data_IF_991549939527
#
_entry.id   IF_991549939527
#
_cell.length_a   1.000
_cell.length_b   1.000
_cell.length_c   1.000
_cell.angle_alpha   90.00
_cell.angle_beta   90.00
_cell.angle_gamma   90.00
#
_symmetry.space_group_name_H-M   'P 1'
#
loop_
_entity.id
_entity.type
_entity.pdbx_description
1 polymer ?
#
# COMPACT_ATOMS: atom_id res chain seq x y z
N UNK A 1 -21.02 13.90 2.17
CA UNK A 1 -22.03 14.37 1.31
C UNK A 1 -21.56 13.58 -0.29
N UNK A 2 -23.06 12.85 -0.98
CA UNK A 2 -22.94 12.19 -1.54
C UNK A 2 -22.80 12.47 -3.29
N UNK A 3 -22.70 11.70 -3.69
CA UNK A 3 -21.96 12.29 -5.40
C UNK A 3 -22.70 13.14 -6.12
N UNK A 4 -22.41 13.87 -7.04
CA UNK A 4 -23.43 14.79 -7.67
C UNK A 4 -24.10 14.06 -9.03
N UNK A 5 -23.46 12.70 -9.54
CA UNK A 5 -23.01 11.76 -10.46
C UNK A 5 -23.11 10.05 -9.85
N UNK A 6 -24.30 10.07 -9.65
CA UNK A 6 -24.64 8.43 -8.99
C UNK A 6 -24.55 7.39 -10.23
N UNK A 7 -24.82 7.51 -10.98
CA UNK A 7 -24.73 6.82 -12.60
C UNK A 7 -23.46 6.44 -12.77
N UNK A 8 -22.21 7.58 -12.73
CA UNK A 8 -21.14 7.01 -13.28
C UNK A 8 -20.57 6.55 -11.61
N UNK A 9 -20.87 6.29 -10.62
CA UNK A 9 -20.26 5.88 -9.17
C UNK A 9 -20.85 4.13 -9.53
N UNK A 10 -22.15 3.84 -9.81
CA UNK A 10 -22.46 2.84 -10.59
C UNK A 10 -21.64 2.14 -11.53
N UNK A 11 -20.98 2.72 -12.57
CA UNK A 11 -20.61 2.51 -13.62
C UNK A 11 -19.24 1.47 -13.07
N UNK A 12 -18.41 2.67 -12.35
CA UNK A 12 -17.37 2.29 -11.22
C UNK A 12 -17.53 1.23 -10.78
N UNK A 13 -18.27 0.78 -9.68
CA UNK A 13 -18.58 -0.04 -8.95
C UNK A 13 -18.61 -1.41 -9.50
N UNK A 14 -19.84 -1.84 -11.05
CA UNK A 14 -19.67 -2.36 -11.51
C UNK A 14 -18.77 -3.12 -12.26
N UNK A 15 -17.81 -2.01 -12.58
CA UNK A 15 -16.46 -2.53 -13.59
C UNK A 15 -15.62 -2.66 -12.54
N UNK A 16 -15.59 -2.17 -11.63
CA UNK A 16 -14.07 -2.87 -10.33
C UNK A 16 -14.54 -3.89 -9.91
N UNK A 17 -16.01 -4.60 -9.83
CA UNK A 17 -16.44 -5.75 -9.27
C UNK A 17 -15.81 -7.09 -10.71
N UNK A 18 -16.11 -6.60 -11.83
CA UNK A 18 -15.73 -7.35 -13.01
C UNK A 18 -14.17 -7.30 -13.14
N UNK A 19 -13.28 -6.40 -13.13
CA UNK A 19 -12.24 -6.37 -12.70
C UNK A 19 -11.53 -7.23 -11.83
N UNK A 20 -12.04 -7.27 -10.39
CA UNK A 20 -11.64 -7.97 -9.47
C UNK A 20 -11.98 -9.69 -9.78
N UNK A 21 -13.03 -10.12 -10.41
CA UNK A 21 -13.71 -11.19 -11.10
C UNK A 21 -12.74 -11.71 -12.08
N UNK A 22 -11.77 -11.38 -13.27
CA UNK A 22 -11.16 -11.20 -14.13
C UNK A 22 -9.71 -11.72 -13.41
N UNK A 23 -9.33 -11.19 -12.45
CA UNK A 23 -8.01 -10.90 -11.55
C UNK A 23 -7.73 -12.02 -10.21
N UNK A 24 -7.96 -13.20 -10.75
CA UNK A 24 -8.54 -13.95 -9.81
C UNK A 24 -7.86 -15.65 -9.95
N UNK A 25 -6.52 -15.55 -10.61
CA UNK A 25 -5.76 -16.38 -11.14
C UNK A 25 -4.64 -16.17 -9.91
N UNK A 26 -4.29 -17.55 -9.33
CA UNK A 26 -3.11 -17.75 -8.29
C UNK A 26 -2.21 -17.45 -8.69
N UNK A 27 -1.08 -16.08 -8.53
CA UNK A 27 0.24 -15.68 -8.71
C UNK A 27 1.05 -16.46 -8.21
N UNK A 28 1.24 -17.83 -7.79
CA UNK A 28 2.76 -18.40 -8.29
C UNK A 28 2.74 -18.94 -9.12
N UNK A 29 4.23 -18.96 -9.73
CA UNK A 29 4.96 -19.06 -10.80
C UNK A 29 4.02 -20.60 -11.35
N UNK A 30 3.46 -20.47 -12.48
CA UNK A 30 3.16 -21.40 -13.11
C UNK A 30 1.59 -22.43 -12.47
N UNK A 31 1.03 -21.44 -11.51
CA UNK A 31 -0.40 -22.16 -10.89
C UNK A 31 -1.66 -21.33 -11.79
N UNK A 32 -2.25 -22.40 -12.49
CA UNK A 32 -3.59 -21.73 -12.91
C UNK A 32 -5.03 -21.78 -12.08
N UNK A 33 -4.80 -22.42 -11.00
CA UNK A 33 -5.75 -22.11 -10.08
C UNK A 33 -6.71 -20.88 -9.98
N UNK A 34 -8.08 -21.38 -9.33
CA UNK A 34 -8.28 -19.47 -8.54
C UNK A 34 -8.15 -19.56 -7.16
N UNK A 35 -7.58 -17.69 -7.10
CA UNK A 35 -7.33 -17.27 -6.12
C UNK A 35 -8.25 -17.70 -4.80
N UNK A 36 -7.64 -17.74 -3.66
CA UNK A 36 -8.69 -16.74 -2.53
C UNK A 36 -8.28 -15.36 -2.30
N UNK A 37 -9.02 -15.44 -1.00
CA UNK A 37 -8.85 -13.79 -0.91
C UNK A 37 -7.33 -14.20 0.32
N UNK A 38 -6.71 -13.89 -0.24
CA UNK A 38 -5.08 -13.96 0.83
C UNK A 38 -5.14 -12.48 1.84
N UNK A 39 -4.84 -12.63 2.96
CA UNK A 39 -4.57 -11.99 3.90
C UNK A 39 -3.06 -11.13 3.36
N UNK A 40 -3.11 -9.90 3.31
CA UNK A 40 -1.99 -9.00 3.26
C UNK A 40 -0.67 -9.47 4.30
N UNK A 41 -1.35 -9.31 5.76
CA UNK A 41 -0.51 -9.40 6.97
C UNK A 41 -1.41 -10.56 7.68
N UNK A 42 -0.89 -11.56 8.38
CA UNK A 42 -1.13 -12.35 9.66
C UNK A 42 -2.38 -11.94 10.08
N UNK A 43 -3.78 -13.17 9.64
CA UNK A 43 -4.46 -12.48 10.30
C UNK A 43 -4.97 -12.89 11.78
N UNK A 44 -4.42 -13.87 12.55
CA UNK A 44 -4.28 -14.31 13.54
C UNK A 44 -3.13 -13.43 14.36
N UNK A 45 -2.97 -13.40 15.43
CA UNK A 45 -1.49 -13.10 15.90
C UNK A 45 -1.04 -10.86 15.72
N UNK A 46 -1.25 -10.93 14.12
CA UNK A 46 -1.16 -9.08 14.02
C UNK A 46 -2.33 -8.81 13.83
N UNK A 47 -3.26 -9.14 12.55
CA UNK A 47 -4.57 -8.55 13.16
C UNK A 47 -5.54 -8.81 13.87
N UNK A 48 -5.93 -10.04 14.38
CA UNK A 48 -6.29 -10.08 15.52
C UNK A 48 -5.98 -9.22 16.87
N UNK A 49 -4.92 -8.59 16.98
CA UNK A 49 -4.21 -8.43 18.24
C UNK A 49 -4.68 -6.86 18.31
N UNK A 50 -5.35 -6.36 17.43
CA UNK A 50 -5.90 -4.77 17.16
C UNK A 50 -7.06 -4.60 16.94
N UNK A 51 -7.91 -6.14 16.55
CA UNK A 51 -9.61 -6.42 16.37
C UNK A 51 -10.22 -6.25 17.31
N UNK A 52 -11.22 -5.02 17.20
CA UNK A 52 -12.02 -5.22 18.62
C UNK A 52 -13.19 -5.64 17.71
N UNK A 53 -14.19 -6.45 18.54
CA UNK A 53 -14.92 -7.49 18.12
C UNK A 53 -15.03 -8.01 16.65
N UNK A 54 -13.62 -8.40 16.22
CA UNK A 54 -12.95 -8.30 14.97
C UNK A 54 -13.52 -7.72 13.58
N UNK A 55 -13.77 -6.14 13.94
CA UNK A 55 -13.21 -5.38 12.86
C UNK A 55 -12.08 -4.89 13.82
N UNK A 56 -11.68 -3.78 12.09
CA UNK A 56 -10.76 -2.93 12.36
C UNK A 56 -11.46 -1.71 10.79
N UNK A 57 -10.68 -0.65 10.99
CA UNK A 57 -10.97 0.51 9.86
C UNK A 57 -9.86 0.53 9.24
N UNK A 58 -10.42 0.84 7.63
CA UNK A 58 -9.58 0.94 6.53
C UNK A 58 -9.75 2.30 5.67
N UNK A 59 -9.03 2.69 4.70
CA UNK A 59 -9.08 3.44 4.07
C UNK A 59 -9.65 3.03 2.84
N UNK A 60 -10.71 3.38 2.12
CA UNK A 60 -11.75 3.06 0.82
C UNK A 60 -11.99 4.11 -0.04
N UNK A 61 -11.87 3.39 -1.00
CA UNK A 61 -12.65 4.10 -2.61
C UNK A 61 -14.37 4.21 -2.11
N UNK A 62 -15.06 5.12 -1.87
CA UNK A 62 -16.55 4.93 -2.52
C UNK A 62 -16.90 6.04 -3.11
N UNK A 63 -17.14 5.89 -4.67
CA UNK A 63 -17.93 6.69 -5.35
C UNK A 63 -19.07 7.06 -5.23
N UNK A 64 -19.62 6.63 -4.54
CA UNK A 64 -21.28 7.23 -4.04
C UNK A 64 -21.01 8.77 -2.58
N UNK A 65 -19.79 8.69 -2.36
CA UNK A 65 -19.69 9.75 -1.41
C UNK A 65 -18.55 11.15 -2.65
N UNK A 66 -19.04 12.49 -2.82
CA UNK A 66 -18.39 13.52 -3.17
C UNK A 66 -17.18 13.59 -2.78
N UNK A 67 -16.45 13.27 -1.84
CA UNK A 67 -15.22 13.20 -1.01
C UNK A 67 -15.11 11.36 -1.32
N UNK A 68 -14.61 11.14 -2.05
CA UNK A 68 -14.76 9.45 -2.56
C UNK A 68 -13.68 8.86 -1.81
N UNK A 69 -12.41 9.27 -0.77
CA UNK A 69 -11.74 8.65 0.44
C UNK A 69 -12.65 8.61 1.39
N UNK A 70 -12.31 7.64 2.35
CA UNK A 70 -13.51 7.79 3.55
C UNK A 70 -12.94 6.62 3.87
N UNK A 71 -12.98 6.11 5.30
CA UNK A 71 -12.68 5.36 6.34
C UNK A 71 -13.93 4.27 6.52
N UNK A 72 -13.95 3.09 6.71
CA UNK A 72 -15.05 1.66 6.84
C UNK A 72 -14.43 0.87 7.94
N UNK A 73 -15.57 0.57 8.43
CA UNK A 73 -15.11 -0.48 10.04
C UNK A 73 -15.78 -1.52 9.04
N UNK A 74 -14.76 -2.42 8.47
CA UNK A 74 -14.96 -3.76 8.59
C UNK A 74 -13.71 -5.23 9.13
N UNK A 75 -15.19 -6.60 9.13
CA UNK A 75 -15.04 -7.40 9.68
C UNK A 75 -13.28 -8.07 9.28
N UNK A 76 -12.04 -8.43 10.41
CA UNK A 76 -11.10 -8.80 9.73
C UNK A 76 -10.59 -10.21 8.59
N UNK A 77 -12.07 -10.86 8.28
CA UNK A 77 -11.81 -11.94 7.02
C UNK A 77 -12.30 -11.31 6.22
N UNK A 78 -12.35 -10.18 5.52
CA UNK A 78 -12.37 -9.35 4.47
C UNK A 78 -11.72 -7.92 4.50
N UNK A 79 -11.24 -7.70 5.70
CA UNK A 79 -10.29 -6.42 5.55
C UNK A 79 -8.91 -6.62 5.19
N UNK A 80 -8.14 -6.07 4.54
CA UNK A 80 -6.66 -6.49 4.32
C UNK A 80 -6.89 -7.53 3.11
N UNK A 81 -7.28 -7.60 2.67
CA UNK A 81 -7.60 -9.18 1.70
C UNK A 81 -7.47 -8.72 -0.23
N UNK A 82 -6.94 -9.54 -0.61
CA UNK A 82 -6.16 -9.69 -2.24
C UNK A 82 -6.92 -10.65 -2.48
N UNK A 83 -7.30 -10.97 -4.06
CA UNK A 83 -7.23 -12.18 -5.13
C UNK A 83 -5.55 -12.55 -5.10
N UNK A 84 -5.00 -13.14 -4.39
CA UNK A 84 -3.16 -13.54 -4.79
C UNK A 84 -2.80 -14.68 -5.20
N UNK A 85 -3.17 -15.77 -4.05
CA UNK A 85 -2.76 -17.18 -4.12
C UNK A 85 -3.63 -17.79 -4.17
N UNK A 86 -4.09 -19.54 -4.28
CA UNK A 86 -5.04 -20.53 -4.21
C UNK A 86 -4.53 -20.78 -2.64
N UNK A 87 -5.54 -21.73 -2.41
CA UNK A 87 -5.16 -22.24 -1.07
C UNK A 87 -4.33 -22.94 -0.67
N UNK A 88 -3.78 -23.80 -1.59
CA UNK A 88 -2.70 -24.40 -1.82
C UNK A 88 -1.13 -23.90 -1.82
N UNK A 89 -1.08 -22.99 -2.36
CA UNK A 89 0.08 -21.73 -2.53
C UNK A 89 0.24 -21.11 -1.28
N UNK A 90 -1.70 -20.49 -1.43
CA UNK A 90 -1.07 -19.47 0.43
C UNK A 90 -1.07 -20.03 1.45
N UNK A 91 -1.18 -21.33 1.77
CA UNK A 91 -0.70 -21.88 2.89
C UNK A 91 0.31 -22.52 2.93
N UNK A 92 1.30 -22.85 1.58
CA UNK A 92 2.33 -23.76 1.71
C UNK A 92 3.57 -22.65 1.28
N UNK A 93 3.46 -21.53 0.63
CA UNK A 93 4.65 -20.68 0.51
C UNK A 93 4.76 -19.69 1.95
N UNK A 94 3.89 -19.37 2.45
CA UNK A 94 3.83 -18.09 3.74
C UNK A 94 3.62 -19.14 5.08
N UNK A 95 3.75 -20.12 5.01
CA UNK A 95 3.57 -21.02 6.43
C UNK A 95 4.30 -20.51 7.79
N UNK A 96 5.27 -20.34 7.27
CA UNK A 96 6.61 -19.59 7.84
C UNK A 96 6.32 -17.99 9.08
N UNK A 97 5.62 -17.00 8.05
CA UNK A 97 5.43 -15.94 8.44
C UNK A 97 3.76 -16.25 9.00
N UNK A 98 3.23 -17.25 8.85
CA UNK A 98 1.34 -17.40 9.16
C UNK A 98 1.51 -17.69 10.92
N UNK A 99 2.50 -18.62 11.52
CA UNK A 99 2.31 -19.14 12.61
C UNK A 99 2.48 -18.12 13.92
N UNK A 100 1.54 -18.17 14.34
CA UNK A 100 1.22 -16.77 15.69
C UNK A 100 2.17 -17.05 16.53
N UNK A 101 3.11 -15.67 17.15
CA UNK A 101 4.30 -16.12 18.06
C UNK A 101 5.69 -16.70 18.08
N UNK A 102 5.80 -17.15 16.68
CA UNK A 102 6.88 -17.87 15.85
C UNK A 102 7.76 -17.28 15.03
N UNK A 103 7.69 -15.69 14.73
CA UNK A 103 7.62 -15.11 13.78
C UNK A 103 9.32 -14.71 13.59
N UNK A 104 10.31 -15.32 13.33
CA UNK A 104 11.39 -14.56 13.21
C UNK A 104 12.10 -13.37 12.29
N UNK A 105 12.53 -12.67 13.02
CA UNK A 105 12.53 -11.40 11.45
C UNK A 105 14.08 -10.86 11.75
N UNK A 106 14.76 -11.39 11.87
CA UNK A 106 16.18 -11.73 12.02
C UNK A 106 16.49 -13.00 10.53
N UNK A 107 15.52 -13.73 10.41
CA UNK A 107 15.61 -14.75 9.35
C UNK A 107 15.40 -13.78 8.24
N UNK A 108 16.24 -14.10 7.38
CA UNK A 108 15.76 -13.39 5.95
C UNK A 108 14.53 -13.96 5.14
N UNK A 109 14.12 -15.11 5.29
CA UNK A 109 13.24 -15.75 4.69
C UNK A 109 11.36 -15.51 4.71
N UNK A 110 11.52 -14.92 6.52
CA UNK A 110 10.63 -14.55 6.99
C UNK A 110 10.32 -12.98 6.64
N UNK A 111 11.57 -11.92 7.01
CA UNK A 111 11.52 -10.66 5.63
C UNK A 111 10.93 -11.20 4.55
N UNK A 112 11.67 -11.72 3.61
CA UNK A 112 11.24 -12.17 1.92
C UNK A 112 10.15 -12.06 1.86
N UNK A 113 9.05 -13.40 2.88
CA UNK A 113 7.71 -13.73 2.44
C UNK A 113 7.02 -12.18 2.57
N UNK A 114 7.13 -11.33 3.69
CA UNK A 114 6.64 -10.18 3.98
C UNK A 114 6.30 -9.32 2.75
N UNK A 115 7.59 -9.08 2.51
CA UNK A 115 8.08 -8.14 1.20
C UNK A 115 7.35 -9.01 -0.40
N UNK A 116 7.46 -10.27 -0.27
CA UNK A 116 6.80 -10.76 -1.18
C UNK A 116 4.96 -11.01 -1.17
N UNK A 117 4.43 -10.98 -0.22
CA UNK A 117 2.86 -10.63 -0.27
C UNK A 117 2.57 -9.33 -0.48
N UNK A 118 3.55 -8.05 -0.42
CA UNK A 118 3.02 -6.82 -0.35
C UNK A 118 3.05 -6.96 -1.91
N UNK A 119 4.25 -7.31 -2.29
CA UNK A 119 4.34 -6.96 -3.81
C UNK A 119 3.40 -7.63 -4.98
N UNK A 120 2.78 -8.57 -4.33
CA UNK A 120 1.40 -9.49 -4.69
C UNK A 120 0.43 -8.63 -4.71
N UNK A 121 0.15 -8.19 -3.60
CA UNK A 121 -1.09 -7.37 -3.29
C UNK A 121 -0.85 -6.15 -4.45
N UNK A 122 0.37 -5.29 -4.66
CA UNK A 122 0.58 -4.13 -5.58
C UNK A 122 0.46 -4.29 -6.95
N UNK A 123 1.17 -5.43 -6.91
CA UNK A 123 0.48 -6.50 -8.60
C UNK A 123 -0.65 -6.06 -9.06
N UNK A 124 -1.47 -7.20 -8.06
CA UNK A 124 -2.30 -7.34 -7.84
C UNK A 124 -3.23 -6.22 -8.21
N UNK A 125 -3.44 -5.15 -7.22
CA UNK A 125 -4.03 -3.86 -7.38
C UNK A 125 -3.96 -3.21 -8.53
N UNK A 126 -3.01 -3.34 -9.51
CA UNK A 126 -2.36 -2.09 -10.55
C UNK A 126 -2.73 -3.10 -11.51
N UNK A 127 -3.51 -4.62 -11.93
CA UNK A 127 -3.91 -5.09 -12.61
C UNK A 127 -5.33 -5.03 -12.61
N UNK A 128 -6.13 -5.06 -11.63
CA UNK A 128 -7.51 -4.56 -11.25
C UNK A 128 -7.79 -2.91 -11.40
N UNK A 129 -6.67 -2.48 -11.48
CA UNK A 129 -6.77 -0.93 -11.99
C UNK A 129 -7.06 -0.84 -13.35
N UNK A 130 -6.15 -1.06 -13.61
CA UNK A 130 -6.02 -1.46 -15.42
C UNK A 130 -7.17 -1.85 -16.20
N UNK A 131 -7.87 -3.32 -15.68
CA UNK A 131 -8.97 -3.63 -16.21
C UNK A 131 -10.17 -2.88 -15.83
N UNK A 132 -10.05 -2.51 -14.29
CA UNK A 132 -11.49 -1.12 -14.26
C UNK A 132 -11.53 0.00 -15.36
N UNK A 133 -10.26 0.52 -15.30
CA UNK A 133 -9.75 1.77 -16.70
C UNK A 133 -10.57 0.96 -17.78
N UNK A 134 -9.55 0.03 -18.02
CA UNK A 134 -10.57 -0.53 -19.49
C UNK A 134 -11.73 -0.51 -19.74
N UNK A 135 -12.52 -1.15 -18.50
CA UNK A 135 -13.56 -1.54 -18.50
C UNK A 135 -14.68 0.22 -18.78
N UNK A 136 -14.68 1.14 -18.15
CA UNK A 136 -14.78 2.30 -18.22
C UNK A 136 -14.84 2.69 -19.54
N UNK A 137 -13.41 3.17 -20.41
CA UNK A 137 -13.17 3.04 -21.21
C UNK A 137 -14.16 2.95 -22.37
N UNK A 138 -14.70 1.60 -22.05
CA UNK A 138 -16.04 0.92 -23.47
C UNK A 138 -17.00 1.53 -22.79
N UNK A 139 -17.52 2.10 -21.85
CA UNK A 139 -18.62 2.96 -21.80
C UNK A 139 -18.62 4.42 -22.53
N UNK A 140 -19.35 4.16 -23.67
CA UNK A 140 -19.42 5.67 -24.40
C UNK A 140 -20.52 6.42 -23.56
N UNK A 141 -21.26 6.50 -22.68
CA UNK A 141 -22.64 7.27 -22.60
C UNK A 141 -21.64 8.03 -21.54
N UNK A 142 -20.69 8.34 -20.92
CA UNK A 142 -19.90 8.51 -19.77
C UNK A 142 -19.31 10.21 -20.59
N UNK A 143 -18.80 11.39 -19.56
CA UNK A 143 -18.29 11.96 -19.67
C UNK A 143 -17.00 11.83 -19.01
N UNK A 144 -15.84 11.45 -18.74
CA UNK A 144 -14.81 11.62 -18.60
C UNK A 144 -13.46 11.62 -19.79
N UNK A 145 -12.58 11.94 -18.78
CA UNK A 145 -11.76 12.57 -19.18
C UNK A 145 -10.28 11.35 -19.74
N UNK A 146 -10.29 11.02 -20.79
CA UNK A 146 -9.88 9.95 -21.29
C UNK A 146 -8.47 9.33 -21.22
N UNK A 147 -8.00 11.09 -21.87
CA UNK A 147 -6.26 10.83 -21.75
C UNK A 147 -5.82 10.32 -20.47
N UNK A 148 -6.94 10.85 -19.30
CA UNK A 148 -6.74 10.60 -18.14
C UNK A 148 -6.35 8.98 -17.48
N UNK A 149 -7.29 8.27 -18.25
CA UNK A 149 -7.78 6.53 -17.85
C UNK A 149 -6.50 5.95 -18.57
N UNK A 150 -6.40 6.90 -20.02
CA UNK A 150 -4.91 5.64 -20.73
C UNK A 150 -3.77 6.20 -20.08
N UNK A 151 -3.56 7.54 -19.82
CA UNK A 151 -2.04 7.81 -18.74
C UNK A 151 -2.34 6.72 -17.37
N UNK A 152 -3.31 6.50 -16.76
CA UNK A 152 -3.50 5.38 -15.35
C UNK A 152 -3.39 4.73 -16.11
N UNK A 153 -3.45 3.94 -17.03
CA UNK A 153 -3.50 2.07 -17.73
C UNK A 153 -2.23 2.43 -18.29
N UNK A 154 -1.39 3.27 -18.64
CA UNK A 154 -0.26 3.11 -19.29
C UNK A 154 0.92 3.22 -17.93
N UNK A 155 1.04 3.94 -17.26
CA UNK A 155 1.55 4.03 -15.62
C UNK A 155 1.52 2.98 -14.88
N UNK A 156 0.54 2.06 -14.69
CA UNK A 156 0.28 1.05 -14.24
C UNK A 156 0.71 -0.34 -14.73
N UNK A 157 0.48 0.00 -15.89
CA UNK A 157 1.41 -1.61 -16.58
C UNK A 157 2.71 -1.45 -17.03
N UNK A 158 3.49 -0.06 -16.98
CA UNK A 158 4.66 0.71 -16.74
C UNK A 158 5.27 -0.52 -14.86
N UNK A 159 4.39 0.01 -13.70
CA UNK A 159 4.57 -0.04 -12.60
C UNK A 159 4.44 -1.51 -12.04
N UNK A 160 3.57 -2.09 -12.98
CA UNK A 160 3.85 -3.80 -12.69
C UNK A 160 4.89 -4.43 -13.75
N UNK A 161 5.37 -3.79 -14.52
CA UNK A 161 6.76 -3.95 -15.31
C UNK A 161 8.04 -4.08 -14.34
N UNK A 162 8.02 -2.54 -13.60
CA UNK A 162 9.17 -2.70 -12.42
C UNK A 162 9.15 -3.74 -11.34
N UNK A 163 7.93 -4.20 -11.28
CA UNK A 163 8.07 -5.28 -10.03
C UNK A 163 8.13 -6.14 -10.34
N UNK A 164 8.35 -6.96 -11.42
CA UNK A 164 8.58 -8.18 -12.37
C UNK A 164 9.80 -8.33 -11.95
N UNK A 165 11.36 -7.54 -11.69
CA UNK A 165 12.05 -7.32 -11.35
C UNK A 165 12.73 -7.66 -10.02
N UNK A 166 11.84 -7.86 -9.10
CA UNK A 166 11.42 -7.87 -7.62
C UNK A 166 10.95 -8.76 -7.44
N UNK A 167 9.78 -9.60 -8.19
CA UNK A 167 9.35 -10.74 -8.35
C UNK A 167 10.09 -11.66 -8.45
N UNK A 168 10.63 -11.79 -9.51
CA UNK A 168 11.63 -12.69 -10.09
C UNK A 168 12.66 -13.11 -9.19
N UNK A 169 13.59 -12.24 -8.68
CA UNK A 169 14.31 -12.18 -7.85
C UNK A 169 13.81 -12.88 -6.53
N UNK A 170 12.88 -12.14 -5.74
CA UNK A 170 12.31 -12.88 -4.75
C UNK A 170 11.89 -14.41 -5.27
N UNK A 171 11.63 -14.93 -5.97
CA UNK A 171 11.34 -16.21 -6.40
C UNK A 171 12.28 -17.02 -6.48
N UNK A 172 13.72 -16.22 -6.85
CA UNK A 172 15.01 -17.36 -7.01
C UNK A 172 15.03 -17.29 -5.90
N UNK A 173 15.03 -16.27 -4.79
CA UNK A 173 16.21 -16.18 -3.45
C UNK A 173 15.34 -17.66 -2.29
N UNK A 174 13.96 -17.62 -3.05
CA UNK A 174 13.22 -18.36 -2.23
C UNK A 174 13.21 -20.34 -2.90
N UNK A 175 13.89 -20.04 -4.23
CA UNK A 175 13.83 -21.25 -5.00
C UNK A 175 15.24 -21.91 -4.39
N UNK A 176 16.22 -20.84 -4.51
CA UNK A 176 17.89 -21.59 -4.48
C UNK A 176 18.64 -20.77 -3.27
N UNK A 177 17.74 -20.55 -2.45
CA UNK A 177 18.20 -20.13 -1.02
C UNK A 177 19.38 -18.92 -1.09
N UNK A 178 19.43 -18.34 -2.21
CA UNK A 178 20.16 -16.90 -1.89
C UNK A 178 19.83 -15.78 -1.66
N UNK A 179 19.99 -14.73 -1.04
CA UNK A 179 19.83 -13.66 -0.73
C UNK A 179 19.91 -12.39 -1.08
N UNK A 180 18.92 -11.80 -2.07
CA UNK A 180 18.84 -10.68 -2.76
C UNK A 180 18.51 -8.80 -2.56
N UNK A 181 18.50 -9.51 -1.21
CA UNK A 181 17.63 -8.25 -0.58
C UNK A 181 18.60 -7.74 0.62
N UNK A 182 18.04 -6.79 0.93
CA UNK A 182 18.68 -6.54 2.56
C UNK A 182 17.71 -5.79 3.32
N UNK A 183 17.08 -6.56 4.85
CA UNK A 183 16.22 -6.02 5.54
C UNK A 183 16.56 -5.81 6.43
N UNK A 184 16.04 -4.64 6.94
CA UNK A 184 16.06 -3.95 8.95
C UNK A 184 15.07 -4.17 9.37
N UNK A 185 14.64 -4.47 10.48
CA UNK A 185 13.59 -4.25 11.66
C UNK A 185 14.05 -3.48 12.73
N UNK A 186 12.59 -2.84 13.45
CA UNK A 186 12.91 -1.94 14.34
C UNK A 186 11.91 -1.60 15.06
N UNK A 187 11.69 -1.87 16.68
CA UNK A 187 10.70 -1.87 17.45
C UNK A 187 10.34 -0.50 18.19
N UNK A 188 8.91 -0.57 18.12
CA UNK A 188 8.40 0.96 18.99
C UNK A 188 7.19 0.16 20.27
N UNK A 189 7.46 1.42 20.95
CA UNK A 189 5.58 1.18 21.51
C UNK A 189 4.79 0.88 20.97
N UNK A 190 3.70 -0.39 21.05
CA UNK A 190 2.78 -0.35 20.12
C UNK A 190 1.78 0.77 19.54
N UNK A 191 1.58 0.66 18.62
CA UNK A 191 0.74 1.66 17.58
C UNK A 191 -0.60 0.42 17.16
N UNK A 192 -1.65 0.83 17.49
CA UNK A 192 -3.06 -0.02 16.94
C UNK A 192 -3.09 0.13 15.30
N UNK A 193 -1.92 0.37 14.87
CA UNK A 193 -2.18 0.52 13.27
C UNK A 193 -1.06 -0.47 12.34
N UNK A 194 -2.14 -1.21 11.23
CA UNK A 194 -1.02 -2.02 9.86
C UNK A 194 -0.87 -1.28 8.63
N UNK A 195 0.67 -1.26 8.43
CA UNK A 195 1.01 -0.43 7.35
C UNK A 195 1.56 -1.72 5.95
N UNK A 196 1.43 -1.99 4.92
CA UNK A 196 1.96 -2.68 4.15
C UNK A 196 2.35 -1.62 3.10
N UNK A 197 3.61 -1.53 2.18
CA UNK A 197 3.55 -0.46 0.94
C UNK A 197 4.54 -1.11 0.38
N UNK A 198 4.66 -0.77 -1.12
CA UNK A 198 5.96 -0.36 -2.04
C UNK A 198 6.04 0.93 -2.55
N UNK A 199 7.23 1.60 -1.86
CA UNK A 199 7.02 3.40 -2.35
C UNK A 199 8.53 2.86 -3.40
N UNK A 200 8.61 3.82 -4.27
CA UNK A 200 9.59 4.04 -5.28
C UNK A 200 10.48 5.46 -4.53
N UNK A 201 12.04 5.03 -4.87
CA UNK A 201 12.51 6.31 -4.22
C UNK A 201 12.41 7.19 -5.02
N UNK A 202 12.77 7.16 -6.31
CA UNK A 202 12.01 7.98 -7.25
C UNK A 202 11.07 9.38 -7.20
N UNK A 203 11.39 10.39 -7.32
CA UNK A 203 10.35 11.36 -7.38
C UNK A 203 9.44 11.50 -8.38
N UNK A 204 8.29 11.85 -8.41
CA UNK A 204 7.63 12.04 -9.77
C UNK A 204 8.31 13.05 -10.55
N UNK A 205 8.91 14.29 -10.47
CA UNK A 205 9.46 15.19 -10.93
C UNK A 205 11.07 14.37 -11.43
N UNK A 206 11.88 13.66 -10.29
CA UNK A 206 13.17 13.09 -11.17
C UNK A 206 12.82 12.11 -12.30
N UNK A 207 11.69 11.22 -12.40
CA UNK A 207 11.06 10.55 -13.58
C UNK A 207 10.59 11.16 -14.76
N UNK A 208 9.71 12.42 -14.74
CA UNK A 208 9.72 13.53 -15.64
C UNK A 208 10.62 13.93 -16.64
N UNK A 209 11.90 14.00 -15.39
CA UNK A 209 13.13 14.90 -15.72
C UNK A 209 13.73 13.76 -16.54
N UNK A 210 13.74 12.90 -15.97
CA UNK A 210 14.48 12.05 -17.02
C UNK A 210 13.99 11.76 -18.43
N UNK A 211 12.57 11.24 -18.42
CA UNK A 211 11.85 11.00 -19.69
C UNK A 211 11.99 12.64 -20.80
N UNK A 212 12.41 13.78 -20.16
CA UNK A 212 12.10 15.09 -21.09
C UNK A 212 13.87 14.95 -21.94
N UNK A 213 14.57 14.40 -20.77
CA UNK A 213 16.69 14.31 -20.86
C UNK A 213 16.56 13.06 -22.01
N UNK A 214 15.95 12.34 -22.05
CA UNK A 214 16.98 11.10 -22.42
C UNK A 214 15.46 9.81 -23.44
N UNK A 215 14.15 11.01 -23.77
CA UNK A 215 13.12 10.54 -24.21
C UNK A 215 12.97 8.75 -24.10
N UNK A 216 12.85 8.51 -22.94
CA UNK A 216 11.95 6.98 -22.94
C UNK A 216 11.91 7.22 -20.91
N UNK A 217 11.17 5.90 -20.46
CA UNK A 217 11.31 5.73 -19.43
C UNK A 217 12.47 5.16 -18.68
N UNK A 218 12.71 5.32 -17.62
CA UNK A 218 13.46 4.70 -16.85
C UNK A 218 13.65 3.37 -16.89
N UNK A 219 14.44 2.64 -17.52
CA UNK A 219 14.59 1.12 -16.93
C UNK A 219 14.06 0.62 -16.14
N UNK A 220 14.40 0.52 -14.81
CA UNK A 220 13.90 0.25 -13.75
C UNK A 220 13.82 1.29 -12.59
N UNK A 221 12.71 1.84 -11.73
CA UNK A 221 12.63 2.34 -10.93
C UNK A 221 13.24 1.85 -9.30
N UNK A 222 13.66 1.61 -8.22
CA UNK A 222 13.92 1.45 -7.33
C UNK A 222 12.62 1.11 -6.29
N UNK A 223 12.45 -0.08 -5.86
CA UNK A 223 11.67 -0.48 -5.30
C UNK A 223 11.99 -0.56 -3.47
N UNK A 224 11.29 -0.07 -2.46
CA UNK A 224 11.35 -0.01 -1.10
C UNK A 224 10.51 -1.01 -0.49
N UNK A 225 10.30 -1.72 -0.12
CA UNK A 225 9.21 -2.38 0.67
C UNK A 225 9.37 -1.96 2.51
N UNK A 226 7.88 -1.29 2.91
CA UNK A 226 8.03 -1.09 4.43
C UNK A 226 6.63 -2.00 4.97
N UNK A 227 6.88 -2.23 5.68
CA UNK A 227 5.59 -2.64 7.20
C UNK A 227 5.51 -2.33 7.98
N UNK A 228 4.10 -1.97 8.76
CA UNK A 228 4.79 -1.37 10.28
C UNK A 228 3.26 -1.92 10.91
N UNK A 229 3.55 -2.84 11.66
CA UNK A 229 2.46 -3.72 12.13
C UNK A 229 2.46 -3.97 13.83
N UNK A 230 1.79 -4.35 14.35
CA UNK A 230 1.53 -5.09 15.48
C UNK A 230 2.09 -6.13 15.80
N UNK A 231 2.90 -6.69 17.08
CA UNK A 231 3.61 -7.86 16.97
C UNK A 231 3.77 -8.04 18.51
N UNK A 232 3.74 -9.36 18.98
CA UNK A 232 3.98 -9.25 20.91
C UNK A 232 3.69 -8.28 21.34
N UNK A 233 2.91 -7.58 21.66
CA UNK A 233 2.72 -5.96 22.33
C UNK A 233 3.75 -5.03 22.14
N UNK A 234 4.63 -4.79 20.64
CA UNK A 234 5.10 -3.97 20.10
C UNK A 234 4.47 -4.00 18.66
N UNK A 235 4.79 -2.65 18.08
CA UNK A 235 4.95 -2.15 16.81
C UNK A 235 6.29 -2.52 16.19
N UNK A 236 6.56 -3.23 14.78
CA UNK A 236 7.71 -3.69 14.17
C UNK A 236 7.21 -2.72 12.88
N UNK A 237 8.99 -2.15 12.86
CA UNK A 237 8.83 -1.10 11.28
C UNK A 237 9.46 -2.00 10.59
N UNK A 238 9.56 -3.46 9.75
CA UNK A 238 9.89 -4.07 8.82
C UNK A 238 10.24 -3.12 7.45
N UNK A 239 11.60 -2.81 6.84
CA UNK A 239 12.16 -1.95 5.25
C UNK A 239 12.96 -3.22 4.79
N UNK A 240 13.13 -3.55 3.36
CA UNK A 240 13.54 -3.88 2.66
C UNK A 240 13.85 -3.04 1.31
N UNK A 241 14.88 -3.74 0.56
CA UNK A 241 15.42 -3.21 -1.17
C UNK A 241 16.28 -4.01 -1.57
N UNK A 242 16.18 -4.36 -2.87
CA UNK A 242 17.19 -5.04 -3.36
C UNK A 242 18.84 -4.46 -3.47
N UNK A 243 19.61 -5.83 -3.27
CA UNK A 243 21.35 -5.09 -3.26
C UNK A 243 22.06 -4.42 -4.22
N UNK A 244 21.10 -4.16 -5.35
CA UNK A 244 21.55 -3.75 -6.86
C UNK A 244 21.15 -2.04 -6.11
N UNK A 245 20.28 -1.78 -5.66
CA UNK A 245 19.96 -0.50 -5.18
C UNK A 245 20.25 0.16 -3.86
N UNK A 246 21.61 -0.39 -3.44
CA UNK A 246 22.02 -0.03 -2.24
C UNK A 246 22.47 1.27 -2.07
N UNK A 247 23.08 1.94 -3.00
CA UNK A 247 23.10 3.37 -3.06
C UNK A 247 22.16 4.45 -3.12
N UNK A 248 20.70 3.81 -3.74
CA UNK A 248 19.92 4.67 -3.11
C UNK A 248 18.77 4.65 -1.69
N UNK A 249 18.43 3.71 -1.93
CA UNK A 249 17.56 3.21 -0.78
C UNK A 249 17.90 3.02 0.59
N UNK A 250 19.81 2.64 0.61
CA UNK A 250 20.33 2.77 1.78
C UNK A 250 19.91 4.34 2.54
N UNK A 251 20.44 4.99 2.50
CA UNK A 251 19.92 6.22 2.69
C UNK A 251 19.36 6.41 3.21
N UNK A 252 17.91 6.34 2.28
CA UNK A 252 16.94 6.41 2.63
C UNK A 252 16.16 6.01 3.71
N UNK A 253 16.37 3.97 3.98
CA UNK A 253 15.92 3.76 4.92
C UNK A 253 16.71 3.79 6.26
N UNK A 254 17.50 4.37 6.14
CA UNK A 254 18.65 5.03 7.38
C UNK A 254 17.72 5.80 8.18
N UNK A 255 17.00 7.10 7.33
CA UNK A 255 16.07 7.89 8.00
C UNK A 255 14.78 7.41 8.81
N UNK A 256 14.60 6.43 8.74
CA UNK A 256 14.00 5.65 9.48
C UNK A 256 14.06 4.56 11.06
N UNK A 257 15.43 4.21 10.41
CA UNK A 257 16.07 3.47 11.15
C UNK A 257 17.36 3.85 12.12
N UNK A 258 17.85 5.36 11.80
CA UNK A 258 18.79 5.51 12.70
C UNK A 258 18.42 7.12 12.95
N UNK A 259 17.35 7.60 12.63
CA UNK A 259 16.29 8.79 13.17
C UNK A 259 15.82 8.86 14.87
N UNK A 260 15.31 9.76 15.69
CA UNK A 260 15.10 9.54 16.47
C UNK A 260 13.29 8.98 16.38
N UNK A 261 12.58 8.52 17.06
CA UNK A 261 11.26 7.95 17.41
C UNK A 261 10.37 9.02 16.79
N UNK A 262 10.36 10.05 16.83
CA UNK A 262 9.66 10.81 16.64
C UNK A 262 9.99 11.72 15.14
N UNK A 263 10.55 11.65 14.82
CA UNK A 263 11.53 11.73 13.09
C UNK A 263 10.70 10.66 12.35
N UNK A 264 10.71 9.47 12.68
CA UNK A 264 10.08 8.62 12.24
C UNK A 264 8.83 8.17 12.30
N UNK A 265 7.76 8.70 12.94
CA UNK A 265 6.52 8.45 12.81
C UNK A 265 5.89 10.17 12.30
N UNK A 266 6.69 10.69 12.49
CA UNK A 266 6.31 11.70 11.24
C UNK A 266 6.32 11.15 9.93
N UNK A 267 7.14 10.57 9.38
CA UNK A 267 7.73 9.94 7.73
C UNK A 267 6.47 8.99 7.53
N UNK A 268 6.28 7.95 8.44
CA UNK A 268 5.17 7.30 8.58
C UNK A 268 3.77 7.64 8.29
N UNK A 269 3.67 8.84 9.04
CA UNK A 269 2.11 9.51 9.06
C UNK A 269 2.30 10.27 7.70
N UNK A 270 3.69 10.60 7.37
CA UNK A 270 3.27 11.46 6.08
C UNK A 270 2.88 10.06 4.93
N UNK A 271 3.44 8.70 5.29
CA UNK A 271 2.93 7.74 3.99
C UNK A 271 1.44 7.53 4.50
N UNK A 272 1.13 7.22 5.45
CA UNK A 272 -0.54 7.36 6.01
C UNK A 272 -1.69 8.17 5.23
N UNK A 273 -0.88 9.75 5.52
CA UNK A 273 -1.68 10.30 4.84
C UNK A 273 -1.76 11.27 3.59
N UNK A 274 -0.52 10.80 2.91
CA UNK A 274 -0.46 11.14 1.41
C UNK A 274 -0.29 10.19 0.21
N UNK A 275 0.29 9.06 0.55
CA UNK A 275 0.93 8.33 -0.46
C UNK A 275 0.32 6.80 -0.20
N UNK A 276 0.09 6.15 1.31
CA UNK A 276 -0.10 4.95 0.89
C UNK A 276 -1.83 4.95 1.34
N UNK A 277 -2.47 4.32 0.32
CA UNK A 277 -4.06 3.19 0.81
C UNK A 277 -3.75 2.07 1.83
N UNK A 278 -3.14 0.98 1.64
CA UNK A 278 -2.93 -0.19 2.17
C UNK A 278 -2.48 -0.20 3.63
N UNK A 279 -3.48 0.55 4.27
CA UNK A 279 -3.16 0.12 5.98
C UNK A 279 -4.78 0.54 6.94
N UNK A 280 -4.53 -0.49 7.79
CA UNK A 280 -5.95 -0.38 9.09
C UNK A 280 -5.12 -0.28 10.48
N UNK A 281 -6.23 0.02 10.76
CA UNK A 281 -6.29 0.38 12.74
C UNK A 281 -7.01 -0.20 13.33
N UNK A 282 -7.26 -0.40 14.36
CA UNK A 282 -8.00 -0.06 15.64
C UNK A 282 -9.25 0.74 15.81
N UNK A 283 -10.32 0.20 16.33
CA UNK A 283 -11.39 1.14 16.89
C UNK A 283 -10.89 2.54 17.36
N UNK A 284 -10.08 1.84 18.53
CA UNK A 284 -9.68 3.08 19.19
C UNK A 284 -8.29 4.14 18.53
N UNK A 285 -7.52 3.29 17.76
CA UNK A 285 -6.68 4.36 17.20
C UNK A 285 -7.33 5.08 16.28
N UNK A 286 -8.56 4.56 15.35
CA UNK A 286 -9.51 5.96 14.62
C UNK A 286 -10.38 6.55 15.36
N UNK A 287 -10.82 6.08 16.57
CA UNK A 287 -11.81 7.51 17.10
C UNK A 287 -10.54 8.77 17.52
N UNK A 288 -9.46 8.27 18.14
CA UNK A 288 -8.57 9.26 19.02
C UNK A 288 -7.50 9.89 18.09
N UNK A 289 -7.76 9.60 16.75
CA UNK A 289 -6.59 9.94 15.19
C UNK A 289 -7.36 10.11 14.42
N UNK A 290 -8.17 9.46 14.48
CA UNK A 290 -8.63 9.85 12.52
C UNK A 290 -9.97 10.35 12.50
N UNK A 291 -11.06 9.78 13.45
CA UNK A 291 -12.40 10.06 13.35
C UNK A 291 -12.77 11.67 13.19
N UNK A 292 -13.37 12.02 12.11
CA UNK A 292 -13.75 13.28 11.50
C UNK A 292 -12.50 14.32 10.67
N UNK A 293 -11.96 13.14 10.28
CA UNK A 293 -10.58 13.44 9.17
C UNK A 293 -10.87 13.53 7.95
N UNK A 294 -12.11 12.48 7.27
CA UNK A 294 -12.41 11.63 6.27
C UNK A 294 -12.02 12.66 4.92
N UNK A 295 -12.67 14.06 5.44
CA UNK A 295 -12.12 15.23 4.20
C UNK A 295 -11.08 15.42 4.26
N UNK A 296 -9.99 15.32 5.00
CA UNK A 296 -8.60 16.26 5.25
C UNK A 296 -7.64 14.83 4.67
N UNK A 297 -8.12 13.66 5.14
CA UNK A 297 -7.46 12.65 4.70
C UNK A 297 -7.77 12.47 2.73
N UNK A 298 -9.03 12.72 2.43
CA UNK A 298 -9.42 13.18 1.29
C UNK A 298 -8.95 14.36 0.04
N UNK A 299 -8.80 15.45 1.01
CA UNK A 299 -7.95 16.48 0.18
C UNK A 299 -5.94 16.44 0.43
N UNK A 300 -5.64 15.30 1.27
CA UNK A 300 -4.31 15.36 1.43
C UNK A 300 -3.83 14.67 0.27
N UNK A 301 -4.24 13.31 -0.03
CA UNK A 301 -4.25 12.14 -0.95
C UNK A 301 -4.41 13.45 -2.36
N UNK A 302 -5.56 13.56 -2.56
CA UNK A 302 -5.31 14.45 -3.86
C UNK A 302 -4.34 15.55 -4.05
N UNK A 303 -4.00 16.65 -2.97
CA UNK A 303 -3.17 17.01 -3.00
C UNK A 303 -1.55 16.65 -3.42
N UNK A 304 -1.85 15.45 -2.61
CA UNK A 304 -0.11 14.53 -3.11
C UNK A 304 -0.24 14.21 -4.83
N UNK A 305 -1.22 14.13 -5.13
CA UNK A 305 -1.36 13.30 -6.60
C UNK A 305 -1.06 14.27 -7.48
N UNK A 306 -1.86 15.63 -7.49
CA UNK A 306 -1.53 16.57 -8.28
C UNK A 306 -0.06 17.51 -8.27
N UNK A 307 0.27 17.34 -6.37
CA UNK A 307 1.69 18.27 -7.03
C UNK A 307 2.76 17.50 -7.20
N UNK A 308 3.02 15.93 -6.93
CA UNK A 308 3.94 15.45 -7.09
C UNK A 308 5.10 15.53 -5.88
N UNK A 309 4.40 15.45 -4.56
CA UNK A 309 5.38 15.86 -3.47
C UNK A 309 6.43 15.49 -2.95
N UNK A 310 6.83 13.96 -3.79
CA UNK A 310 8.26 13.57 -3.71
C UNK A 310 8.36 12.88 -2.35
N UNK A 311 9.60 13.21 -2.12
CA UNK A 311 10.60 12.62 -0.95
C UNK A 311 10.31 13.86 0.03
N UNK A 312 9.28 14.78 0.37
CA UNK A 312 8.71 15.74 1.11
C UNK A 312 7.98 14.93 2.30
N UNK A 313 8.60 16.04 3.47
CA UNK A 313 7.98 15.28 4.86
C UNK A 313 7.35 16.29 5.49
N UNK A 314 5.90 16.19 5.96
CA UNK A 314 5.34 17.58 6.44
C UNK A 314 5.58 17.45 7.77
N UNK A 315 5.44 18.70 8.29
CA UNK A 315 5.11 18.54 9.68
C UNK A 315 4.40 18.43 10.73
N UNK A 316 3.08 17.03 10.12
CA UNK A 316 2.14 16.02 10.86
C UNK A 316 2.73 14.95 11.29
N UNK A 317 2.01 14.27 12.20
CA UNK A 317 2.58 13.30 13.10
C UNK A 317 1.34 12.98 13.75
N UNK A 318 0.63 11.65 13.33
CA UNK A 318 -0.61 11.44 14.02
C UNK A 318 -0.34 10.22 15.07
N UNK A 319 0.93 10.30 15.43
CA UNK A 319 1.44 9.96 17.12
C UNK A 319 1.32 10.62 17.89
N UNK A 320 1.38 11.96 17.72
CA UNK A 320 1.03 13.33 18.60
C UNK A 320 -0.04 13.54 18.91
N UNK A 321 -0.86 13.86 20.39
CA UNK A 321 -1.62 14.24 20.68
C UNK A 321 -2.74 15.47 20.00
N UNK A 322 -1.73 16.26 19.40
CA UNK A 322 -2.83 17.40 18.80
C UNK A 322 -2.77 17.15 17.13
N UNK A 323 -2.64 15.97 16.95
CA UNK A 323 -2.05 15.32 15.20
C UNK A 323 -3.68 16.16 14.68
N UNK A 324 -4.90 16.39 14.83
CA UNK A 324 -6.15 16.38 14.33
C UNK A 324 -5.89 17.86 14.73
N UNK A 325 -5.49 18.61 15.14
CA UNK A 325 -5.51 20.12 14.62
C UNK A 325 -4.84 21.00 13.73
N UNK A 326 -3.41 19.93 14.05
CA UNK A 326 -2.18 20.30 12.90
C UNK A 326 -2.33 19.95 11.37
N UNK A 327 -2.97 18.94 11.27
CA UNK A 327 -3.56 18.13 10.47
C UNK A 327 -4.86 19.33 9.58
N UNK A 328 -5.85 19.32 10.39
CA UNK A 328 -6.38 20.50 9.84
C UNK A 328 -5.61 21.64 9.47
N UNK A 329 -5.12 22.26 10.55
CA UNK A 329 -4.10 23.31 9.88
C UNK A 329 -3.36 23.57 8.81
N UNK A 330 -2.92 22.48 8.77
CA UNK A 330 -2.00 22.19 6.82
C UNK A 330 -3.17 22.12 6.14
N UNK A 331 -4.02 21.37 6.67
CA UNK A 331 -5.22 20.96 4.77
C UNK A 331 -5.56 22.68 4.53
N UNK A 332 -6.12 23.42 5.62
CA UNK A 332 -6.48 24.73 5.46
C UNK A 332 -5.58 25.71 4.76
N UNK A 333 -4.23 25.60 4.99
CA UNK A 333 -2.96 26.20 5.00
C UNK A 333 -2.39 25.84 3.39
N UNK A 334 -1.90 24.86 2.84
CA UNK A 334 -1.70 24.18 1.79
C UNK A 334 -2.36 23.46 0.75
N UNK A 335 -3.95 23.57 1.20
CA UNK A 335 -4.58 22.70 0.17
C UNK A 335 -6.11 23.43 -0.47
N UNK A 336 -6.22 24.34 0.75
CA UNK A 336 -7.41 25.58 0.52
C UNK A 336 -7.49 26.32 -0.86
#
# INVERSE_FOLDING_TARGET
>A
MKTDNPEIAKIFTDCIQKAKSETNICMYPGCTDKSINSHIMQKNGILSSIAEDKHLWELKIDNFQKEYIVFKKNGINKIYTFLGFCNEHDTSVFKKIETEGEIDFDDYTSCLLFALRTLHNEIWRKQVVIKLHECILKNTDIIIDRNILESTIKQNKLGIKDMEFSKDAMWLDLKNNTESFVFQQREFALQEICLNAIINYETPEEIYNYQLEHRKDMDRLTAIFISFFPYLGKSKLLMGYHKDDVKLAKPYVNTFFKENEKRTFRRLTNMFAFYVETWVCSTKFYEEKVEGLDSEFHKSMIFATKNGIGRKVFDVNMFEKDFKTKFKDFIKRNVG
#
